data_IF_907783442703
#
_entry.id   IF_907783442703
#
_cell.length_a   1.000
_cell.length_b   1.000
_cell.length_c   1.000
_cell.angle_alpha   90.00
_cell.angle_beta   90.00
_cell.angle_gamma   90.00
#
_symmetry.space_group_name_H-M   'P 1'
#
loop_
_entity.id
_entity.type
_entity.pdbx_description
1 polymer ?
#
# COMPACT_ATOMS: atom_id res chain seq x y z
N UNK A 1 0.83 -3.97 19.88
CA UNK A 1 1.28 -4.34 21.64
C UNK A 1 1.44 -3.37 22.37
N UNK A 2 1.68 -2.04 22.14
CA UNK A 2 1.94 -0.98 23.18
C UNK A 2 0.71 -0.93 23.49
N UNK A 3 -0.28 -0.56 22.99
CA UNK A 3 -1.63 -0.34 23.43
C UNK A 3 -1.88 -1.58 24.99
N UNK A 4 -2.01 -2.83 24.33
CA UNK A 4 -1.96 -4.24 25.23
C UNK A 4 -1.08 -3.99 26.68
N UNK A 5 0.05 -3.33 26.36
CA UNK A 5 1.02 -3.45 27.71
C UNK A 5 0.77 -2.54 28.59
N UNK A 6 -0.25 -1.42 28.53
CA UNK A 6 -0.67 -0.78 29.37
C UNK A 6 -2.13 -1.34 30.36
N UNK A 7 -3.05 -2.32 29.84
CA UNK A 7 -3.80 -3.10 30.77
C UNK A 7 -3.21 -4.02 31.40
N UNK A 8 -3.78 -4.40 32.48
CA UNK A 8 -3.43 -5.19 33.23
C UNK A 8 -2.80 -6.57 32.55
N UNK A 9 -2.02 -7.48 33.27
CA UNK A 9 -1.37 -8.38 32.65
C UNK A 9 -2.44 -9.57 32.41
N UNK A 10 -3.54 -9.95 32.74
CA UNK A 10 -4.59 -10.52 33.26
C UNK A 10 -5.72 -10.66 31.89
N UNK A 11 -5.54 -8.79 31.62
CA UNK A 11 -6.39 -8.53 30.61
C UNK A 11 -5.43 -8.61 29.36
N UNK A 12 -4.58 -8.53 28.75
CA UNK A 12 -3.77 -8.13 27.40
C UNK A 12 -4.24 -9.27 26.50
N UNK A 13 -4.36 -10.51 27.04
CA UNK A 13 -4.95 -11.56 25.71
C UNK A 13 -6.09 -11.06 25.50
N UNK A 14 -6.72 -10.55 25.73
CA UNK A 14 -8.22 -9.64 25.97
C UNK A 14 -8.41 -8.30 24.78
N UNK A 15 -7.19 -7.91 24.28
CA UNK A 15 -6.74 -7.24 23.83
C UNK A 15 -6.53 -7.28 22.02
N UNK A 16 -7.44 -6.91 20.68
CA UNK A 16 -7.24 -7.14 19.21
C UNK A 16 -7.73 -5.65 19.02
N UNK A 17 -7.07 -5.64 17.50
CA UNK A 17 -7.18 -4.06 17.02
C UNK A 17 -8.69 -4.47 15.96
N UNK A 18 -9.47 -3.42 15.71
CA UNK A 18 -10.31 -3.30 14.52
C UNK A 18 -10.12 -2.16 13.94
N UNK A 19 -9.42 -2.27 13.33
CA UNK A 19 -9.20 -1.34 12.27
C UNK A 19 -9.95 -1.22 10.87
N UNK A 20 -11.08 -0.32 11.06
CA UNK A 20 -12.20 0.21 10.03
C UNK A 20 -11.69 1.06 9.04
N UNK A 21 -12.69 0.99 7.82
CA UNK A 21 -11.68 1.46 6.61
C UNK A 21 -13.60 2.70 6.73
N UNK A 22 -12.59 4.02 6.23
CA UNK A 22 -13.64 5.15 6.66
C UNK A 22 -14.06 5.15 4.78
N UNK A 23 -15.11 5.57 4.61
CA UNK A 23 -16.50 6.01 6.10
C UNK A 23 -16.99 4.14 6.04
N UNK A 24 -16.66 4.10 7.81
CA UNK A 24 -16.81 3.37 8.53
C UNK A 24 -18.17 2.54 8.42
N UNK A 25 -19.26 3.07 7.91
CA UNK A 25 -20.99 2.95 8.05
C UNK A 25 -21.01 2.23 6.56
N UNK A 26 -20.30 2.67 5.54
CA UNK A 26 -20.36 2.26 3.95
C UNK A 26 -19.16 0.95 3.95
N UNK A 27 -17.97 1.08 4.44
CA UNK A 27 -16.98 0.25 3.67
C UNK A 27 -17.18 -1.52 4.19
N UNK A 28 -17.06 -2.01 3.86
CA UNK A 28 -17.49 -3.27 4.28
C UNK A 28 -16.03 -3.75 5.18
N UNK A 29 -14.88 -3.77 4.45
CA UNK A 29 -13.77 -4.17 5.34
C UNK A 29 -13.93 -3.89 6.99
N UNK A 30 -13.20 -4.86 7.55
CA UNK A 30 -12.54 -4.95 8.96
C UNK A 30 -11.58 -5.66 8.94
N UNK A 31 -9.94 -5.21 9.40
CA UNK A 31 -9.09 -6.02 9.61
C UNK A 31 -8.66 -6.28 11.20
N UNK A 32 -8.93 -7.14 11.27
CA UNK A 32 -8.92 -7.81 12.58
C UNK A 32 -7.69 -8.03 13.26
N UNK A 33 -6.55 -7.31 13.83
CA UNK A 33 -5.48 -7.13 14.18
C UNK A 33 -4.94 -7.60 15.51
N UNK A 34 -4.57 -9.41 15.30
CA UNK A 34 -3.74 -9.85 16.54
C UNK A 34 -2.30 -9.17 16.60
N UNK A 35 -1.50 -9.29 18.26
CA UNK A 35 -0.85 -8.92 18.36
C UNK A 35 0.12 -9.91 18.46
N UNK A 36 1.88 -9.59 17.84
CA UNK A 36 2.95 -10.25 17.19
C UNK A 36 3.51 -11.16 18.05
N UNK A 37 3.06 -10.95 19.16
CA UNK A 37 3.19 -11.98 20.15
C UNK A 37 2.43 -13.29 20.52
N UNK A 38 2.79 -14.52 20.64
CA UNK A 38 1.84 -15.66 20.76
C UNK A 38 0.61 -15.68 21.93
N UNK A 39 0.54 -14.59 22.82
CA UNK A 39 0.06 -14.15 24.19
C UNK A 39 -0.92 -12.68 23.90
N UNK A 40 -0.46 -11.91 22.98
CA UNK A 40 -1.16 -10.55 23.28
C UNK A 40 -2.71 -10.76 22.60
N UNK A 41 -3.14 -11.44 21.83
CA UNK A 41 -4.41 -11.59 21.74
C UNK A 41 -4.88 -13.17 21.82
N UNK A 42 -5.61 -13.19 22.62
CA UNK A 42 -6.21 -15.03 22.55
C UNK A 42 -7.00 -15.36 21.39
N UNK A 43 -6.67 -16.90 20.96
CA UNK A 43 -7.46 -17.24 20.34
C UNK A 43 -9.12 -16.96 20.26
N UNK A 44 -9.69 -17.10 21.40
CA UNK A 44 -10.98 -16.43 21.73
C UNK A 44 -11.33 -15.06 21.81
N UNK A 45 -10.46 -14.52 21.87
CA UNK A 45 -10.85 -12.90 21.85
C UNK A 45 -10.87 -12.97 20.16
N UNK A 46 -10.03 -13.35 19.43
CA UNK A 46 -9.91 -13.43 18.18
C UNK A 46 -11.31 -13.52 16.98
N UNK A 47 -11.83 -15.24 18.02
CA UNK A 47 -12.92 -15.10 17.34
C UNK A 47 -14.74 -14.45 18.01
N UNK A 48 -14.41 -14.07 19.22
CA UNK A 48 -15.49 -13.09 19.26
C UNK A 48 -15.56 -11.83 18.66
N UNK A 49 -14.41 -11.17 18.40
CA UNK A 49 -14.12 -9.83 17.19
C UNK A 49 -14.67 -10.56 15.85
N UNK A 50 -14.04 -11.22 15.38
CA UNK A 50 -14.62 -12.14 14.40
C UNK A 50 -16.39 -12.00 14.57
N UNK A 51 -17.17 -12.84 15.43
CA UNK A 51 -18.50 -12.76 15.79
C UNK A 51 -18.91 -11.33 15.76
N UNK A 52 -18.41 -10.45 16.40
CA UNK A 52 -19.03 -9.11 16.35
C UNK A 52 -18.53 -8.43 14.93
N UNK A 53 -17.56 -8.20 14.12
CA UNK A 53 -17.52 -8.18 12.37
C UNK A 53 -18.64 -8.37 12.22
N UNK A 54 -18.55 -9.74 12.11
CA UNK A 54 -19.97 -10.24 11.09
C UNK A 54 -21.53 -9.53 11.54
N UNK A 55 -21.76 -9.51 13.10
CA UNK A 55 -22.73 -9.00 13.79
C UNK A 55 -23.16 -7.65 13.06
N UNK A 56 -21.88 -6.91 12.87
CA UNK A 56 -21.60 -5.61 12.24
C UNK A 56 -22.22 -5.66 10.70
N UNK A 57 -22.32 -6.54 9.89
CA UNK A 57 -22.54 -6.75 8.66
C UNK A 57 -21.37 -6.51 7.88
N UNK A 58 -20.07 -6.65 8.52
CA UNK A 58 -18.68 -5.97 8.02
C UNK A 58 -17.96 -8.08 7.26
N UNK A 59 -16.91 -7.36 6.56
CA UNK A 59 -16.65 -8.64 6.54
C UNK A 59 -14.99 -8.36 6.95
N UNK A 60 -14.28 -9.35 8.07
CA UNK A 60 -13.87 -9.15 8.87
C UNK A 60 -12.54 -10.07 8.40
N UNK A 61 -10.98 -9.62 8.13
CA UNK A 61 -10.06 -10.34 7.71
C UNK A 61 -8.93 -10.31 8.83
N UNK A 62 -8.56 -11.36 9.55
CA UNK A 62 -7.30 -11.61 10.49
C UNK A 62 -6.22 -11.40 10.14
N UNK A 63 -5.64 -10.62 10.86
CA UNK A 63 -4.04 -9.69 10.02
C UNK A 63 -3.28 -9.72 11.04
N UNK A 64 -1.46 -9.95 10.88
CA UNK A 64 -1.06 -9.87 12.05
C UNK A 64 -0.24 -8.33 12.33
N UNK A 65 0.08 -7.99 13.67
CA UNK A 65 0.41 -6.39 13.96
C UNK A 65 1.82 -6.43 13.40
N UNK A 66 1.66 -5.41 12.09
CA UNK A 66 3.01 -4.75 11.83
C UNK A 66 2.20 -3.52 11.35
N UNK A 67 3.54 -2.77 10.67
CA UNK A 67 3.16 -1.48 10.44
C UNK A 67 2.20 -1.01 8.89
N UNK A 68 1.26 -0.47 8.95
CA UNK A 68 0.25 -0.74 8.24
C UNK A 68 -1.01 -1.62 7.81
N UNK A 69 -0.54 -2.97 8.63
CA UNK A 69 -0.98 -4.47 8.63
C UNK A 69 -0.93 -4.70 7.30
N UNK A 70 -2.27 -5.11 6.33
CA UNK A 70 -2.00 -5.72 5.12
C UNK A 70 -2.35 -4.65 4.26
N UNK A 71 -3.49 -3.86 4.41
CA UNK A 71 -4.17 -2.90 3.57
C UNK A 71 -3.25 -1.51 3.11
N UNK A 72 -2.70 -1.30 4.33
CA UNK A 72 -1.66 0.37 4.26
C UNK A 72 -0.72 0.23 4.10
N UNK A 73 -0.14 -1.04 4.42
CA UNK A 73 1.28 -1.44 3.95
C UNK A 73 1.47 -1.73 2.62
N UNK A 74 0.72 -2.58 1.99
CA UNK A 74 0.69 -2.47 0.21
C UNK A 74 0.45 -1.11 -0.17
N UNK A 75 -0.10 -0.18 0.15
CA UNK A 75 -0.23 1.51 -0.40
C UNK A 75 1.21 2.34 -0.24
N UNK A 76 2.14 1.85 0.71
CA UNK A 76 3.11 2.55 0.68
C UNK A 76 4.12 2.72 -0.21
N UNK A 77 4.13 1.58 -1.54
CA UNK A 77 4.89 1.67 -2.48
C UNK A 77 4.12 2.39 -3.65
N UNK A 78 3.29 2.03 -3.38
CA UNK A 78 1.84 2.36 -4.31
C UNK A 78 2.00 4.12 -4.36
N UNK A 79 1.73 4.42 -3.40
CA UNK A 79 2.15 6.16 -3.03
C UNK A 79 3.19 6.45 -3.38
N UNK A 80 4.03 5.86 -2.57
CA UNK A 80 5.71 6.68 -3.76
C UNK A 80 5.90 6.70 -5.01
N UNK A 81 5.54 5.55 -5.60
CA UNK A 81 5.77 5.33 -7.09
C UNK A 81 4.56 6.30 -8.08
N UNK A 82 3.50 6.85 -7.35
CA UNK A 82 2.65 7.85 -7.83
C UNK A 82 3.51 9.18 -7.98
N UNK A 83 3.72 9.42 -6.78
CA UNK A 83 4.99 10.64 -7.02
C UNK A 83 5.95 10.54 -7.42
N UNK A 84 6.87 9.74 -7.28
CA UNK A 84 8.12 9.44 -8.73
C UNK A 84 7.72 9.23 -9.79
N UNK A 85 6.69 8.63 -10.64
CA UNK A 85 6.31 8.71 -12.30
C UNK A 85 6.72 10.37 -12.37
N UNK A 86 5.86 11.17 -11.63
CA UNK A 86 5.59 12.31 -11.92
C UNK A 86 6.85 13.19 -11.89
N UNK A 87 7.47 12.67 -10.82
CA UNK A 87 9.16 13.42 -10.55
C UNK A 87 9.80 12.90 -12.25
N UNK A 88 10.09 11.81 -12.42
CA UNK A 88 11.14 10.91 -13.53
C UNK A 88 10.66 10.99 -14.52
N UNK A 89 9.09 11.33 -15.20
CA UNK A 89 8.56 11.24 -16.64
C UNK A 89 7.38 12.79 -16.83
N UNK A 90 7.50 12.81 -18.56
CA UNK A 90 6.12 14.00 -18.61
C UNK A 90 4.83 13.15 -18.27
N UNK A 91 4.79 12.14 -17.43
CA UNK A 91 3.37 11.45 -17.22
C UNK A 91 2.73 12.34 -16.27
N UNK A 92 1.49 12.84 -16.24
CA UNK A 92 0.26 13.57 -15.67
C UNK A 92 0.04 12.96 -14.49
N UNK A 93 -0.65 13.53 -13.66
CA UNK A 93 -1.81 13.10 -12.87
C UNK A 93 -2.70 12.08 -12.97
N UNK A 94 -3.75 12.89 -14.31
CA UNK A 94 -4.68 12.50 -14.62
C UNK A 94 -4.22 11.28 -15.85
N UNK A 95 -3.19 11.21 -16.50
CA UNK A 95 -2.43 9.89 -17.52
C UNK A 95 -2.55 8.82 -15.80
N UNK A 96 -2.12 8.79 -15.28
CA UNK A 96 -1.60 8.16 -13.65
C UNK A 96 -3.38 7.73 -13.70
N UNK A 97 -4.03 8.00 -13.11
CA UNK A 97 -5.03 7.73 -12.74
C UNK A 97 -6.44 7.22 -13.85
N UNK A 98 -5.98 7.56 -15.17
CA UNK A 98 -7.12 7.08 -16.11
C UNK A 98 -6.49 5.64 -16.41
N UNK A 99 -4.83 5.32 -16.29
CA UNK A 99 -4.42 4.19 -16.83
C UNK A 99 -4.99 2.87 -15.61
N UNK A 100 -4.40 3.36 -14.36
CA UNK A 100 -5.11 2.70 -13.50
C UNK A 100 -6.65 2.49 -13.24
N UNK A 101 -7.01 3.36 -13.45
CA UNK A 101 -9.08 3.51 -13.49
C UNK A 101 -9.23 2.30 -14.69
N UNK A 102 -8.77 2.64 -16.15
CA UNK A 102 -8.97 1.11 -17.11
C UNK A 102 -8.73 0.05 -16.62
N UNK A 103 -7.92 -0.47 -15.30
CA UNK A 103 -8.09 -1.76 -15.03
C UNK A 103 -9.33 -1.95 -14.18
N UNK A 104 -10.25 -1.31 -13.99
CA UNK A 104 -11.40 -1.40 -12.93
C UNK A 104 -11.81 -0.87 -11.71
N UNK A 105 -10.76 -0.42 -10.86
CA UNK A 105 -10.51 -0.31 -9.96
C UNK A 105 -11.43 0.98 -9.56
N UNK A 106 -11.77 1.33 -8.34
CA UNK A 106 -13.02 2.41 -8.51
C UNK A 106 -12.19 3.51 -8.24
N UNK A 107 -11.02 3.57 -7.79
CA UNK A 107 -10.65 5.00 -8.20
C UNK A 107 -9.00 5.15 -7.95
N UNK A 108 -8.42 6.21 -8.93
CA UNK A 108 -6.76 6.36 -9.09
C UNK A 108 -6.49 6.96 -8.20
N UNK A 109 -4.93 6.53 -8.27
CA UNK A 109 -3.94 6.87 -7.11
C UNK A 109 -4.33 8.07 -6.55
N UNK A 110 -4.22 9.07 -7.65
CA UNK A 110 -3.91 10.64 -7.05
C UNK A 110 -5.75 11.13 -6.46
N UNK A 111 -6.85 10.65 -7.16
CA UNK A 111 -8.28 10.93 -6.66
C UNK A 111 -8.44 10.06 -5.06
N UNK A 112 -7.63 8.71 -5.02
CA UNK A 112 -7.56 8.18 -3.58
C UNK A 112 -7.26 8.76 -2.27
N UNK A 113 -5.79 9.19 -3.01
CA UNK A 113 -4.89 10.23 -2.10
C UNK A 113 -5.62 11.68 -1.58
N UNK A 114 -6.39 12.04 -2.58
CA UNK A 114 -7.33 13.37 -2.55
C UNK A 114 -8.58 13.00 -1.45
N UNK A 115 -9.13 11.60 -1.29
CA UNK A 115 -10.26 11.44 -1.11
C UNK A 115 -9.67 11.29 0.71
N UNK A 116 -8.39 10.62 0.73
CA UNK A 116 -7.85 9.96 2.08
C UNK A 116 -7.73 11.09 3.10
N UNK A 117 -7.20 12.17 2.44
CA UNK A 117 -6.48 13.68 2.69
C UNK A 117 -4.92 13.69 2.87
N UNK A 118 -4.10 14.35 2.21
CA UNK A 118 -2.60 14.37 1.89
C UNK A 118 -2.05 14.46 3.00
N UNK A 119 -2.46 15.80 3.94
CA UNK A 119 -2.39 16.13 5.07
C UNK A 119 -2.03 14.79 6.38
N UNK A 120 -3.03 13.90 6.09
CA UNK A 120 -2.76 12.27 6.96
C UNK A 120 -1.46 11.37 6.32
N UNK A 121 -1.37 12.11 5.22
CA UNK A 121 0.10 10.95 4.70
C UNK A 121 0.93 11.51 5.48
N UNK A 122 1.20 13.20 4.97
CA UNK A 122 1.99 14.06 5.81
C UNK A 122 2.49 13.58 6.81
N UNK A 123 1.02 13.65 7.93
CA UNK A 123 1.43 13.63 9.16
C UNK A 123 2.30 11.72 9.70
N UNK A 124 1.89 11.23 8.88
CA UNK A 124 2.61 9.84 8.89
C UNK A 124 3.75 9.83 8.59
N UNK A 125 4.27 10.61 7.40
CA UNK A 125 5.92 10.63 6.98
C UNK A 125 6.44 11.11 7.77
N UNK A 126 5.94 12.17 8.15
CA UNK A 126 6.61 13.46 9.45
C UNK A 126 6.76 12.16 10.50
N UNK A 127 5.79 11.84 11.23
CA UNK A 127 6.17 11.14 12.56
C UNK A 127 6.73 9.50 12.40
N UNK A 128 7.11 9.26 10.89
CA UNK A 128 8.27 8.07 10.64
C UNK A 128 9.74 8.95 10.51
N UNK A 129 9.25 10.28 10.57
CA UNK A 129 11.07 11.44 10.12
C UNK A 129 11.16 10.98 8.81
N UNK A 130 10.57 10.77 7.70
CA UNK A 130 10.75 11.03 6.80
C UNK A 130 10.80 12.09 6.02
N UNK A 131 9.70 13.50 6.64
CA UNK A 131 10.43 14.30 6.42
C UNK A 131 11.36 15.13 7.23
N UNK A 132 11.63 16.61 6.16
CA UNK A 132 12.84 17.32 6.69
C UNK A 132 11.96 18.13 8.17
N UNK A 133 12.68 18.18 8.78
CA UNK A 133 12.18 19.03 10.14
C UNK A 133 12.37 20.49 9.86
N UNK A 134 12.18 21.44 10.71
CA UNK A 134 12.56 22.97 10.54
C UNK A 134 14.46 23.03 10.58
N UNK A 135 14.83 22.23 10.93
CA UNK A 135 16.54 22.46 10.76
C UNK A 135 17.08 22.02 9.44
N UNK A 136 16.18 21.26 9.10
CA UNK A 136 16.65 20.48 7.60
C UNK A 136 16.76 19.21 7.70
N UNK A 137 17.21 18.50 8.80
CA UNK A 137 16.87 17.30 8.95
C UNK A 137 16.03 15.75 9.18
N UNK A 138 16.40 14.82 8.49
CA UNK A 138 15.37 14.04 8.49
C UNK A 138 16.09 12.89 9.81
N UNK A 139 14.63 11.90 10.41
CA UNK A 139 15.29 11.15 11.18
C UNK A 139 15.40 9.63 10.42
N UNK A 140 15.51 8.50 11.03
CA UNK A 140 16.48 7.86 11.17
C UNK A 140 15.83 6.48 9.84
N UNK A 141 14.41 6.80 9.35
CA UNK A 141 14.08 6.07 8.77
C UNK A 141 14.07 6.20 7.24
N UNK A 142 14.79 7.56 7.24
CA UNK A 142 15.32 7.77 6.13
C UNK A 142 16.49 7.86 5.61
N UNK A 143 16.77 6.31 5.17
CA UNK A 143 17.97 6.05 5.08
C UNK A 143 18.59 6.96 4.06
N UNK A 144 20.28 6.74 4.02
CA UNK A 144 21.53 7.53 3.11
C UNK A 144 21.39 6.13 1.50
N UNK A 145 20.47 6.90 0.47
CA UNK A 145 20.43 6.61 -0.61
C UNK A 145 19.07 6.16 -1.06
N UNK A 146 18.11 6.57 -0.06
CA UNK A 146 16.91 6.22 0.32
C UNK A 146 16.19 7.00 -0.79
N UNK A 147 15.51 6.64 -1.96
CA UNK A 147 14.92 7.59 -2.87
C UNK A 147 13.18 7.81 -2.07
N UNK A 148 13.34 9.47 -2.06
CA UNK A 148 12.29 9.85 -1.57
C UNK A 148 12.22 11.62 -2.28
N UNK A 149 10.72 11.73 -2.49
CA UNK A 149 10.59 13.18 -3.04
C UNK A 149 9.93 13.99 -2.53
N UNK A 150 10.13 15.31 -2.08
CA UNK A 150 9.66 16.40 -1.21
C UNK A 150 8.08 16.69 -1.41
N UNK A 151 7.60 16.48 -2.92
CA UNK A 151 6.83 16.74 -4.05
C UNK A 151 5.56 16.88 -2.88
N UNK A 152 4.80 15.46 -2.82
CA UNK A 152 3.39 15.86 -1.65
C UNK A 152 3.82 16.04 -0.30
N UNK A 153 5.02 16.16 0.20
CA UNK A 153 4.94 17.18 1.42
C UNK A 153 5.13 18.36 1.26
N UNK A 154 5.92 18.83 0.54
CA UNK A 154 5.66 20.46 0.52
C UNK A 154 4.21 20.83 -0.37
N UNK A 155 3.37 20.23 -1.31
CA UNK A 155 2.21 20.43 -1.89
C UNK A 155 1.27 20.62 -0.37
N UNK A 156 1.54 19.86 0.63
CA UNK A 156 0.40 19.70 1.71
C UNK A 156 1.56 21.61 2.81
N UNK A 157 2.68 21.52 2.55
CA UNK A 157 3.10 22.33 3.72
C UNK A 157 3.01 23.98 2.59
N UNK A 158 3.22 24.07 1.30
CA UNK A 158 3.40 24.80 0.89
C UNK A 158 2.44 26.04 0.29
N UNK A 159 1.24 25.01 -0.14
CA UNK A 159 -0.01 25.18 -0.54
C UNK A 159 -1.35 24.78 -0.21
N UNK A 160 -0.78 24.44 1.17
CA UNK A 160 -1.89 23.66 2.00
C UNK A 160 -3.23 22.85 1.32
N UNK A 161 -3.04 21.78 -0.05
CA UNK A 161 -3.49 21.24 -0.58
C UNK A 161 -3.82 19.70 0.29
N UNK A 162 -4.91 19.78 0.72
CA UNK A 162 -5.10 18.63 1.87
C UNK A 162 -6.22 17.77 1.33
N UNK A 163 -6.30 17.77 0.29
CA UNK A 163 -7.18 16.78 -0.61
C UNK A 163 -8.65 17.76 -0.91
N UNK A 164 -9.60 16.24 -1.14
CA UNK A 164 -11.00 16.99 -1.42
C UNK A 164 -11.93 17.81 -0.32
N UNK A 165 -11.19 17.14 1.01
CA UNK A 165 -12.01 18.19 2.28
C UNK A 165 -11.67 19.37 2.32
N UNK A 166 -10.25 19.53 1.56
CA UNK A 166 -9.78 21.44 1.77
C UNK A 166 -10.68 21.95 0.04
N UNK A 167 -10.98 20.71 -0.48
CA UNK A 167 -11.57 21.16 -1.88
C UNK A 167 -10.22 21.71 -3.31
N UNK A 168 -8.94 21.27 -2.48
CA UNK A 168 -7.33 20.99 -3.08
C UNK A 168 -6.59 20.31 -2.85
N UNK A 169 -6.26 19.48 -3.74
CA UNK A 169 -5.14 18.16 -3.79
C UNK A 169 -4.54 18.09 -4.55
N UNK A 170 -4.35 16.63 -5.12
CA UNK A 170 -3.56 16.62 -6.39
C UNK A 170 -4.65 17.51 -7.60
N UNK A 171 -5.50 17.37 -7.49
CA UNK A 171 -7.04 17.96 -8.46
C UNK A 171 -7.46 19.41 -7.43
N UNK A 172 -8.18 19.74 -8.18
CA UNK A 172 -9.07 20.89 -7.61
C UNK A 172 -10.11 19.93 -7.59
N UNK A 173 -10.96 21.25 -6.97
CA UNK A 173 -12.70 20.50 -6.75
C UNK A 173 -13.33 21.46 -6.56
N UNK A 174 -14.56 21.70 -7.00
CA UNK A 174 -15.39 23.03 -7.31
C UNK A 174 -16.79 22.29 -6.43
N UNK A 175 -17.18 23.06 -5.71
CA UNK A 175 -18.82 22.57 -4.95
C UNK A 175 -19.70 22.34 -5.69
N UNK A 176 -19.97 23.83 -6.80
CA UNK A 176 -20.80 23.62 -8.47
C UNK A 176 -20.28 22.51 -9.08
N UNK A 177 -19.38 21.92 -8.93
CA UNK A 177 -19.08 20.89 -10.05
C UNK A 177 -19.41 19.68 -9.16
N UNK A 178 -20.23 18.56 -9.38
CA UNK A 178 -20.36 17.27 -9.18
C UNK A 178 -20.21 17.23 -7.35
N UNK A 179 -20.72 18.42 -6.63
CA UNK A 179 -20.93 18.99 -5.23
C UNK A 179 -19.21 18.94 -4.35
N UNK A 180 -18.56 18.90 -5.90
CA UNK A 180 -17.18 19.45 -4.82
C UNK A 180 -16.56 17.66 -4.82
N UNK A 181 -17.06 16.84 -5.65
CA UNK A 181 -16.29 15.29 -5.11
C UNK A 181 -15.71 15.06 -7.37
N UNK A 182 -15.82 15.43 -7.84
CA UNK A 182 -15.50 15.24 -9.60
C UNK A 182 -13.82 16.25 -9.23
N UNK A 183 -12.61 15.19 -9.56
CA UNK A 183 -11.42 16.23 -9.63
C UNK A 183 -11.40 16.77 -10.93
N UNK A 184 -10.53 17.95 -10.64
CA UNK A 184 -10.43 18.86 -12.04
C UNK A 184 -9.20 18.85 -11.97
N UNK A 185 -8.34 18.78 -13.28
CA UNK A 185 -6.92 19.00 -13.09
C UNK A 185 -6.51 20.33 -12.61
N UNK A 186 -5.67 20.21 -12.51
CA UNK A 186 -5.17 21.62 -12.00
C UNK A 186 -3.55 22.31 -12.18
N UNK A 187 -3.74 23.37 -13.08
CA UNK A 187 -2.63 24.24 -13.72
C UNK A 187 -1.97 24.55 -12.36
N UNK A 188 -2.11 24.55 -11.21
CA UNK A 188 -0.97 25.19 -10.42
C UNK A 188 -0.17 23.78 -10.10
N UNK A 189 -0.78 22.80 -9.98
CA UNK A 189 -0.44 21.62 -9.77
C UNK A 189 0.69 20.91 -10.85
N UNK A 190 0.20 21.43 -11.99
CA UNK A 190 0.81 21.03 -13.25
C UNK A 190 1.91 21.84 -13.49
N UNK A 191 2.25 23.43 -12.91
CA UNK A 191 3.58 24.04 -12.49
C UNK A 191 4.38 23.56 -11.46
N UNK A 192 3.58 23.18 -10.35
CA UNK A 192 4.41 22.83 -9.03
C UNK A 192 4.96 21.60 -9.24
N UNK A 193 4.37 20.78 -9.94
CA UNK A 193 5.52 19.25 -10.16
C UNK A 193 6.54 19.42 -11.01
N UNK A 194 6.27 20.68 -12.41
CA UNK A 194 7.27 20.95 -13.00
C UNK A 194 8.87 21.70 -12.09
N UNK A 195 8.79 21.97 -10.80
CA UNK A 195 9.70 22.16 -10.14
C UNK A 195 10.23 20.80 -9.57
N UNK A 196 9.77 20.05 -9.33
CA UNK A 196 10.30 18.33 -8.86
C UNK A 196 11.05 17.83 -10.21
N UNK A 197 10.74 17.80 -10.94
CA UNK A 197 11.07 17.10 -12.01
C UNK A 197 13.00 17.10 -12.12
N UNK A 198 13.03 15.85 -12.21
CA UNK A 198 14.55 15.33 -12.15
C UNK A 198 15.10 16.17 -13.27
N UNK A 199 16.40 16.33 -13.46
CA UNK A 199 17.28 16.69 -14.72
C UNK A 199 17.29 15.01 -16.03
N UNK A 200 17.61 13.96 -15.07
CA UNK A 200 17.11 12.92 -15.89
C UNK A 200 16.01 12.07 -16.08
N UNK A 201 14.94 13.17 -15.56
CA UNK A 201 13.52 13.02 -16.27
C UNK A 201 13.02 12.68 -17.57
N UNK A 202 12.63 11.85 -17.86
CA UNK A 202 11.94 11.28 -19.60
C UNK A 202 11.52 12.57 -19.96
N UNK A 203 11.70 12.44 -21.22
CA UNK A 203 9.99 14.33 -21.66
C UNK A 203 9.22 13.03 -21.70
N UNK A 204 9.19 11.67 -22.22
CA UNK A 204 7.66 10.92 -22.51
C UNK A 204 7.31 10.73 -21.25
N UNK A 205 5.68 10.73 -21.89
CA UNK A 205 4.62 9.47 -21.31
C UNK A 205 5.17 8.33 -20.89
N UNK A 206 4.70 7.62 -19.62
CA UNK A 206 4.32 6.42 -19.58
C UNK A 206 2.99 5.80 -20.73
N UNK A 207 3.56 4.30 -20.77
CA UNK A 207 2.23 3.83 -21.23
C UNK A 207 1.33 3.23 -20.28
N UNK A 208 -0.05 3.06 -20.37
CA UNK A 208 -0.87 2.71 -19.01
C UNK A 208 -0.05 1.22 -18.64
N UNK A 209 0.43 0.32 -19.33
CA UNK A 209 1.08 -0.64 -19.30
C UNK A 209 2.33 -0.36 -18.40
N UNK A 210 2.95 0.50 -18.55
CA UNK A 210 4.20 0.89 -18.01
C UNK A 210 3.78 1.67 -16.81
N UNK A 211 2.77 2.40 -16.59
CA UNK A 211 2.35 2.80 -15.39
C UNK A 211 1.78 1.90 -14.35
N UNK A 212 0.95 0.96 -14.83
CA UNK A 212 0.18 0.02 -14.29
C UNK A 212 1.32 -1.39 -13.63
N UNK A 213 2.49 -1.36 -14.22
CA UNK A 213 3.59 -2.09 -14.06
C UNK A 213 4.36 -0.67 -12.97
N UNK A 214 4.70 0.16 -13.09
CA UNK A 214 5.31 0.64 -11.52
C UNK A 214 4.73 1.42 -10.60
N UNK A 215 3.21 1.02 -10.70
CA UNK A 215 2.00 1.39 -9.52
C UNK A 215 2.00 -0.08 -8.87
N UNK A 216 1.51 -0.98 -9.40
CA UNK A 216 0.84 -2.27 -9.50
C UNK A 216 1.77 -3.24 -8.55
N UNK A 217 2.66 -3.58 -9.27
CA UNK A 217 3.99 -4.16 -9.11
C UNK A 217 4.33 -4.46 -7.61
N UNK A 218 5.09 -3.47 -7.63
CA UNK A 218 5.35 -3.30 -5.80
C UNK A 218 4.48 -3.08 -5.03
N UNK A 219 2.74 -2.70 -5.25
CA UNK A 219 1.98 -2.99 -4.10
C UNK A 219 1.86 -4.53 -4.07
N UNK A 220 2.19 -5.66 -5.24
CA UNK A 220 1.42 -7.06 -5.30
C UNK A 220 2.57 -7.54 -4.43
N UNK A 221 3.84 -7.51 -4.87
CA UNK A 221 5.09 -7.24 -3.92
C UNK A 221 5.37 -7.33 -2.88
N UNK A 222 4.30 -6.38 -2.33
CA UNK A 222 4.41 -5.91 -0.54
C UNK A 222 3.66 -7.06 -0.06
N UNK A 223 2.49 -7.63 -1.08
CA UNK A 223 1.78 -8.51 -1.00
C UNK A 223 1.93 -9.88 -0.68
N UNK A 224 3.24 -10.46 -1.42
CA UNK A 224 4.24 -11.76 -0.94
C UNK A 224 4.94 -11.24 0.10
N UNK A 225 5.53 -10.18 0.49
CA UNK A 225 6.46 -9.99 1.45
C UNK A 225 5.26 -9.90 3.04
N UNK A 226 4.13 -9.64 2.93
CA UNK A 226 3.22 -10.26 3.91
C UNK A 226 3.24 -11.27 4.22
N UNK A 227 2.93 -12.35 3.33
CA UNK A 227 2.67 -13.48 3.08
C UNK A 227 3.76 -14.41 3.81
N UNK A 228 4.82 -13.76 3.28
CA UNK A 228 5.88 -14.20 3.75
C UNK A 228 6.61 -13.97 5.08
N UNK A 229 5.99 -12.92 5.68
CA UNK A 229 6.31 -12.48 7.31
C UNK A 229 5.05 -13.00 8.10
N UNK A 230 4.02 -13.96 7.54
CA UNK A 230 2.70 -14.56 8.06
C UNK A 230 1.94 -13.62 8.75
N UNK A 231 2.37 -12.01 8.17
CA UNK A 231 0.92 -11.15 8.08
C UNK A 231 -0.13 -11.43 7.88
N UNK A 232 -0.39 -11.98 6.85
CA UNK A 232 -1.50 -12.61 6.39
C UNK A 232 -1.47 -14.17 6.20
N UNK A 233 -2.79 -14.84 6.60
CA UNK A 233 -2.50 -16.27 6.39
C UNK A 233 -2.84 -17.18 5.21
N UNK A 234 -3.11 -16.32 4.19
CA UNK A 234 -3.34 -16.82 2.97
C UNK A 234 -3.69 -15.64 1.81
N UNK A 235 -3.80 -15.89 0.55
CA UNK A 235 -3.61 -14.84 -0.20
C UNK A 235 -4.87 -14.10 -0.85
N UNK A 236 -5.76 -15.40 -0.42
CA UNK A 236 -7.12 -14.83 -0.56
C UNK A 236 -7.45 -13.63 0.52
N UNK A 237 -7.09 -13.48 1.77
CA UNK A 237 -7.05 -12.55 2.38
C UNK A 237 -6.47 -11.46 2.24
N UNK A 238 -5.65 -11.38 1.38
CA UNK A 238 -5.32 -9.95 0.86
C UNK A 238 -6.38 -9.51 -0.07
N UNK A 239 -6.51 -10.85 -0.98
CA UNK A 239 -7.72 -9.91 -2.33
C UNK A 239 -8.79 -9.50 -1.42
N UNK A 240 -9.23 -10.70 -0.26
CA UNK A 240 -10.55 -9.80 -0.02
C UNK A 240 -9.83 -8.50 1.21
N UNK A 241 -9.30 -7.78 1.27
CA UNK A 241 -9.09 -7.00 2.21
C UNK A 241 -8.76 -5.50 0.89
N UNK A 242 -8.41 -5.96 -0.41
CA UNK A 242 -8.47 -5.26 -1.32
C UNK A 242 -9.36 -4.76 -2.22
N UNK A 243 -10.72 -5.83 -2.24
CA UNK A 243 -11.87 -5.50 -2.73
C UNK A 243 -12.47 -4.82 -1.91
N UNK A 244 -12.85 -5.09 -0.90
CA UNK A 244 -13.50 -4.37 0.15
C UNK A 244 -13.14 -3.71 0.84
N UNK A 245 -11.89 -2.79 1.04
CA UNK A 245 -11.43 -1.64 1.09
C UNK A 245 -10.47 -0.67 0.69
N UNK A 246 -10.21 -1.23 -0.44
CA UNK A 246 -9.45 -0.45 -1.73
C UNK A 246 -10.03 -0.41 -2.79
N UNK A 247 -11.51 -1.13 -3.29
CA UNK A 247 -12.02 -0.99 -4.33
C UNK A 247 -11.35 -1.87 -5.49
N UNK A 248 -10.58 -2.71 -5.46
CA UNK A 248 -9.96 -3.38 -6.31
C UNK A 248 -11.61 -3.70 -7.34
N UNK A 249 -11.62 -4.42 -8.88
CA UNK A 249 -12.45 -4.81 -9.46
C UNK A 249 -12.40 -6.36 -9.15
N UNK A 250 -13.61 -7.07 -8.20
CA UNK A 250 -13.91 -7.90 -7.51
C UNK A 250 -13.65 -9.19 -8.62
N UNK A 251 -14.51 -8.82 -9.94
CA UNK A 251 -14.22 -9.80 -11.38
C UNK A 251 -13.06 -10.42 -12.07
N UNK A 252 -11.91 -9.53 -11.24
CA UNK A 252 -10.68 -9.60 -11.36
C UNK A 252 -9.90 -10.55 -10.06
N UNK A 253 -10.93 -10.69 -9.22
CA UNK A 253 -10.19 -11.30 -7.81
C UNK A 253 -9.65 -10.68 -6.91
N UNK A 254 -8.34 -10.40 -7.13
CA UNK A 254 -7.83 -9.33 -6.14
C UNK A 254 -6.14 -9.47 -6.63
N UNK A 255 -5.51 -8.43 -6.22
CA UNK A 255 -4.13 -8.53 -6.45
C UNK A 255 -3.32 -9.56 -6.55
N UNK A 256 -3.55 -10.70 -5.80
CA UNK A 256 -2.80 -12.15 -5.71
C UNK A 256 -3.30 -12.59 -6.81
N UNK A 257 -4.50 -12.81 -7.15
CA UNK A 257 -5.11 -13.58 -8.17
C UNK A 257 -4.83 -13.14 -9.29
N UNK A 258 -5.03 -11.67 -9.39
CA UNK A 258 -4.79 -10.57 -10.57
C UNK A 258 -3.46 -10.70 -11.31
N UNK A 259 -2.14 -10.91 -10.31
CA UNK A 259 -0.52 -11.28 -10.63
C UNK A 259 -0.67 -12.70 -10.81
N UNK A 260 -1.43 -13.79 -10.35
CA UNK A 260 -1.26 -15.03 -10.71
C UNK A 260 -2.08 -15.51 -12.13
N UNK A 261 -2.63 -14.87 -12.66
CA UNK A 261 -3.48 -15.20 -13.31
C UNK A 261 -3.99 -14.24 -14.64
N UNK A 262 -3.79 -12.54 -14.40
CA UNK A 262 -3.80 -11.85 -15.45
C UNK A 262 -2.18 -11.60 -15.96
N UNK A 263 -1.14 -11.41 -15.28
CA UNK A 263 0.36 -10.80 -15.29
C UNK A 263 1.31 -12.15 -15.48
N UNK A 264 1.21 -12.67 -15.09
CA UNK A 264 2.05 -14.04 -14.71
C UNK A 264 3.14 -13.46 -13.76
N UNK A 265 3.63 -14.42 -12.93
CA UNK A 265 4.63 -14.38 -11.74
C UNK A 265 6.03 -14.20 -12.48
N UNK A 266 6.11 -14.79 -13.32
CA UNK A 266 7.64 -14.82 -14.08
C UNK A 266 7.90 -13.07 -14.80
N UNK A 267 6.97 -12.82 -15.82
CA UNK A 267 6.66 -11.19 -15.78
C UNK A 267 6.67 -10.43 -14.46
N UNK A 268 6.46 -10.51 -13.62
CA UNK A 268 5.81 -9.59 -12.61
C UNK A 268 7.72 -9.84 -11.79
N UNK A 269 7.96 -10.66 -11.55
CA UNK A 269 9.38 -11.11 -10.77
C UNK A 269 10.66 -10.18 -11.74
N UNK A 270 10.47 -10.11 -13.14
CA UNK A 270 11.20 -9.94 -14.12
C UNK A 270 11.08 -8.44 -13.95
N UNK A 271 10.03 -7.53 -14.24
CA UNK A 271 9.61 -6.49 -14.59
C UNK A 271 10.66 -5.86 -12.85
N UNK A 272 10.19 -6.26 -11.58
CA UNK A 272 10.39 -5.98 -10.22
C UNK A 272 11.94 -5.57 -10.31
N UNK A 273 12.52 -6.66 -11.20
CA UNK A 273 14.39 -6.68 -11.15
C UNK A 273 14.67 -5.36 -12.12
N UNK A 274 13.98 -5.08 -13.01
CA UNK A 274 14.04 -4.56 -13.86
C UNK A 274 14.51 -2.78 -13.63
N UNK A 275 13.39 -3.01 -12.56
CA UNK A 275 12.52 -1.63 -11.89
C UNK A 275 14.12 -1.34 -10.92
N UNK A 276 14.36 -2.00 -9.90
CA UNK A 276 14.97 -1.99 -9.32
C UNK A 276 16.62 -1.74 -9.58
N UNK A 277 16.79 -2.29 -10.71
CA UNK A 277 18.07 -1.57 -11.33
C UNK A 277 17.87 -0.68 -11.64
N UNK A 278 16.49 0.21 -12.46
CA UNK A 278 16.69 1.20 -13.17
C UNK A 278 16.82 2.51 -11.81
N UNK A 279 15.89 1.98 -10.46
CA UNK A 279 15.28 2.83 -9.56
C UNK A 279 15.96 2.50 -8.46
N UNK A 280 17.19 2.48 -8.39
CA UNK A 280 18.54 2.19 -7.02
C UNK A 280 18.16 3.06 -5.67
N UNK A 281 17.42 3.01 -4.77
CA UNK A 281 17.19 3.14 -3.52
C UNK A 281 16.06 2.68 -3.08
N UNK A 282 15.26 2.65 -4.39
CA UNK A 282 13.46 1.48 -4.02
C UNK A 282 13.35 0.79 -3.40
N UNK A 283 13.57 0.30 -2.42
CA UNK A 283 13.52 -1.02 -1.84
C UNK A 283 11.97 -1.67 -1.70
N UNK A 284 11.10 -0.98 -2.64
CA UNK A 284 10.36 -1.80 -2.32
C UNK A 284 10.15 -2.47 -3.80
N UNK A 285 11.08 -2.36 -4.89
CA UNK A 285 11.16 -3.37 -6.08
C UNK A 285 11.96 -4.60 -5.51
N UNK A 286 12.43 -4.81 -4.78
CA UNK A 286 12.97 -5.97 -4.35
C UNK A 286 12.29 -7.01 -4.29
N UNK A 287 12.46 -8.20 -4.97
CA UNK A 287 11.46 -9.16 -5.48
C UNK A 287 11.44 -9.99 -3.88
N UNK A 288 10.81 -10.82 -3.54
CA UNK A 288 10.30 -10.88 -2.23
C UNK A 288 10.73 -12.25 -3.08
N UNK A 289 11.17 -13.12 -1.57
CA UNK A 289 11.84 -14.51 -2.04
C UNK A 289 10.53 -15.42 -2.09
N UNK A 290 9.44 -15.37 -1.29
CA UNK A 290 7.79 -16.45 -2.18
C UNK A 290 7.88 -16.30 -3.50
N UNK A 291 7.72 -14.63 -4.27
CA UNK A 291 7.68 -14.52 -5.51
C UNK A 291 8.67 -15.20 -6.11
N UNK A 292 10.10 -15.15 -5.67
CA UNK A 292 11.04 -15.89 -6.72
C UNK A 292 11.00 -17.47 -6.08
N UNK A 293 10.29 -17.81 -5.09
CA UNK A 293 9.98 -19.26 -4.73
C UNK A 293 8.85 -20.12 -5.54
N UNK A 294 7.88 -19.06 -6.11
CA UNK A 294 6.64 -19.42 -6.56
C UNK A 294 7.60 -19.45 -8.28
N UNK A 295 7.88 -18.77 -9.09
CA UNK A 295 8.45 -18.66 -10.25
C UNK A 295 9.26 -19.61 -10.01
N UNK A 296 10.58 -19.87 -9.59
CA UNK A 296 11.30 -21.45 -9.23
C UNK A 296 10.78 -22.79 -8.98
N UNK A 297 9.78 -22.83 -8.62
CA UNK A 297 8.98 -24.16 -8.54
C UNK A 297 7.86 -24.32 -9.83
N UNK A 298 7.73 -22.77 -10.71
CA UNK A 298 6.69 -22.76 -11.53
C UNK A 298 5.00 -23.04 -11.36
N UNK A 299 4.86 -22.43 -9.78
CA UNK A 299 3.33 -22.28 -9.74
C UNK A 299 3.01 -21.01 -9.32
N UNK A 300 1.58 -20.85 -9.09
CA UNK A 300 0.92 -19.87 -8.82
C UNK A 300 1.28 -19.62 -7.17
N UNK A 301 1.21 -18.48 -6.42
CA UNK A 301 0.62 -18.88 -5.13
C UNK A 301 -0.10 -19.10 -4.27
N UNK A 302 -1.70 -19.39 -4.92
CA UNK A 302 -2.14 -19.79 -4.71
C UNK A 302 -1.93 -21.37 -4.37
N UNK A 303 -1.52 -22.19 -5.81
CA UNK A 303 -1.02 -23.54 -5.59
C UNK A 303 0.00 -23.71 -4.62
N UNK A 304 0.81 -22.61 -4.35
CA UNK A 304 2.03 -22.63 -3.07
C UNK A 304 1.39 -23.08 -1.82
N UNK A 305 0.55 -22.20 -1.55
CA UNK A 305 -0.31 -22.29 -0.15
C UNK A 305 -1.05 -23.52 -0.49
N UNK A 306 -1.86 -23.61 -1.61
CA UNK A 306 -2.53 -25.57 -1.35
C UNK A 306 -1.57 -26.32 -0.77
N UNK A 307 -0.23 -26.13 -1.46
CA UNK A 307 0.67 -27.24 -0.94
C UNK A 307 1.40 -26.93 0.59
N UNK A 308 1.39 -25.96 0.75
CA UNK A 308 1.76 -25.52 2.17
C UNK A 308 0.93 -24.52 2.92
N UNK A 309 -0.14 -25.01 3.52
CA UNK A 309 -1.39 -24.43 4.20
C UNK A 309 -0.35 -23.31 5.20
N UNK A 310 0.68 -23.54 5.82
CA UNK A 310 1.26 -23.14 6.86
C UNK A 310 1.77 -21.55 6.21
N UNK A 311 1.97 -21.32 5.42
CA UNK A 311 2.98 -20.25 4.64
C UNK A 311 4.39 -21.07 4.52
N UNK A 312 5.14 -20.16 3.79
CA UNK A 312 6.24 -20.53 3.41
C UNK A 312 7.20 -20.83 5.18
N UNK A 313 7.89 -22.27 4.98
CA UNK A 313 8.56 -22.67 6.62
C UNK A 313 9.59 -21.75 6.43
N UNK A 314 10.07 -21.22 7.36
CA UNK A 314 11.17 -20.36 7.61
C UNK A 314 12.17 -21.54 7.97
N UNK A 315 12.79 -22.32 6.58
CA UNK A 315 14.02 -22.93 6.73
C UNK A 315 14.76 -22.75 5.63
N UNK A 316 16.00 -21.45 6.19
CA UNK A 316 16.98 -21.67 5.66
C UNK A 316 17.84 -20.65 6.49
N UNK A 317 18.11 -20.51 7.51
CA UNK A 317 19.66 -20.29 8.26
C UNK A 317 20.26 -21.74 8.87
N UNK A 318 20.76 -21.88 7.83
CA UNK A 318 22.15 -23.11 8.11
C UNK A 318 23.15 -22.06 8.89
N UNK A 319 23.07 -21.66 10.11
CA UNK A 319 23.90 -21.47 10.90
C UNK A 319 25.55 -22.87 10.49
N UNK A 320 26.10 -22.80 9.70
CA UNK A 320 27.39 -23.61 9.63
C UNK A 320 28.06 -22.93 10.74
N UNK A 321 28.38 -23.99 11.63
CA UNK A 321 29.33 -24.35 12.52
C UNK A 321 30.51 -23.28 11.85
N UNK A 322 31.04 -22.63 12.67
CA UNK A 322 32.56 -22.33 12.70
C UNK A 322 32.65 -21.23 13.73
#
# INVERSE_FOLDING_TARGET
DEIASVVSPQRRSQVAGMHFFSPAHLMKLVEIVVGSNNNTTSPQTALQVSHLTKSLSKVGVTVGNCEGFVGNRMLFPYTAEMCHILTDTGTTISDVDSAILQLGVALGPFMMSDLAGNDIGYMIRTEKGLVRDKTGQVGPHRTPGMRYTELADDMVVQLGRVGQKGLKGWYDYDPAVGKGRKPIPSKEMTQFIAKYRLETASPHKLSSQEIVERILFPLVNEGFKILEEGIADKPSDIDIIYIYGYGWPAWQGGPMYWADHAVGLPHLLKTLEDLQQRYPGSDYFVPSKLLRTCVSMGCTVQDFYKKHPNGPTSTTTTHSKL
#
